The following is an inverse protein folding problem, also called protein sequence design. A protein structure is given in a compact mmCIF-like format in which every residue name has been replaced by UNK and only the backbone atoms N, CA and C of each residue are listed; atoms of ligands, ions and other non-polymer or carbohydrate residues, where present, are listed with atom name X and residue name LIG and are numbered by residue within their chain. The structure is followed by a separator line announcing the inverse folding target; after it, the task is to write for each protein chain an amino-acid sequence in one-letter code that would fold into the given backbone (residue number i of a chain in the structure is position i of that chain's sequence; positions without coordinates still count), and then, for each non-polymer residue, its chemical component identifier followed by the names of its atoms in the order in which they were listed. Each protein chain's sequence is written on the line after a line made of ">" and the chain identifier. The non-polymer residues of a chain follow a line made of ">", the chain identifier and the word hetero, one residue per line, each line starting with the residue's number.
data_IF_362871309917
#
_entry.id   IF_362871309917
#
_cell.length_a   1.000
_cell.length_b   1.000
_cell.length_c   1.000
_cell.angle_alpha   90.00
_cell.angle_beta   90.00
_cell.angle_gamma   90.00
#
_symmetry.space_group_name_H-M   'P 1'
#
loop_
_entity.id
_entity.type
_entity.pdbx_description
1 polymer ?
#
# COMPACT_ATOMS: atom_id res chain seq x y z
N UNK A 1 -6.57 14.89 0.34
CA UNK A 1 -6.64 16.19 1.58
C UNK A 1 -8.24 16.92 1.04
N UNK A 2 -8.86 16.36 -0.55
CA UNK A 2 -9.63 17.29 -0.79
C UNK A 2 -10.62 17.70 0.13
N UNK A 3 -11.02 16.27 1.34
CA UNK A 3 -12.26 16.38 1.99
C UNK A 3 -11.61 17.76 3.64
N UNK A 4 -10.21 17.66 3.46
CA UNK A 4 -10.22 18.38 4.49
C UNK A 4 -9.89 20.17 3.93
N UNK A 5 -10.44 20.31 2.93
CA UNK A 5 -10.07 21.44 2.06
C UNK A 5 -11.24 22.73 3.14
N UNK A 6 -10.80 24.12 3.57
CA UNK A 6 -9.62 24.65 2.99
C UNK A 6 -8.28 24.52 4.18
N UNK A 7 -6.90 24.34 3.33
CA UNK A 7 -6.00 24.33 4.30
C UNK A 7 -5.15 25.11 4.29
N UNK A 8 -4.58 25.66 5.89
CA UNK A 8 -3.62 26.52 6.53
C UNK A 8 -2.20 25.89 5.92
N UNK A 9 -1.55 26.86 4.69
CA UNK A 9 -0.15 26.25 4.81
C UNK A 9 0.75 27.39 5.60
N UNK A 10 1.73 26.75 6.50
CA UNK A 10 2.66 27.68 7.10
C UNK A 10 4.50 27.64 6.78
N UNK A 11 5.31 27.97 6.80
CA UNK A 11 6.31 28.19 6.25
C UNK A 11 7.30 28.80 7.43
N UNK A 12 8.07 27.60 7.52
CA UNK A 12 9.33 27.68 8.72
C UNK A 12 10.36 28.57 8.46
N UNK A 13 11.14 29.93 8.79
CA UNK A 13 12.25 29.92 8.32
C UNK A 13 13.38 29.57 9.38
N UNK A 14 13.43 27.89 8.89
CA UNK A 14 15.01 27.32 9.73
C UNK A 14 15.15 26.86 8.83
N UNK A 15 16.11 26.13 9.33
CA UNK A 15 17.72 25.31 8.35
C UNK A 15 16.59 24.36 7.64
N UNK A 16 15.95 23.77 8.18
CA UNK A 16 15.40 22.58 7.16
C UNK A 16 14.36 23.26 6.27
N UNK A 17 13.73 24.54 6.06
CA UNK A 17 12.73 24.64 5.43
C UNK A 17 11.33 24.07 5.78
N UNK A 18 10.95 24.29 7.24
CA UNK A 18 9.88 22.94 6.92
C UNK A 18 8.50 24.03 6.54
N UNK A 19 7.70 23.39 6.46
CA UNK A 19 6.65 23.33 5.73
C UNK A 19 5.40 22.13 6.64
N UNK A 20 4.23 23.33 6.88
CA UNK A 20 3.36 22.85 7.92
C UNK A 20 1.90 22.82 7.24
N UNK A 21 1.19 22.16 6.99
CA UNK A 21 -0.19 22.11 6.83
C UNK A 21 -1.77 21.33 7.50
N UNK A 22 -2.26 22.57 8.33
CA UNK A 22 -3.11 22.16 8.73
C UNK A 22 -4.60 22.52 8.56
N UNK A 23 -5.83 21.81 8.45
CA UNK A 23 -6.90 21.19 8.21
C UNK A 23 -7.82 23.12 9.45
N UNK A 24 -8.30 23.47 8.24
CA UNK A 24 -8.64 24.36 9.13
C UNK A 24 -9.81 24.79 9.62
N UNK A 25 -10.62 23.81 9.56
CA UNK A 25 -12.04 23.01 10.30
C UNK A 25 -11.54 22.41 11.69
N UNK A 26 -10.01 21.65 11.45
CA UNK A 26 -10.97 20.50 12.85
C UNK A 26 -9.24 20.70 13.60
N UNK A 27 -8.50 21.79 13.27
CA UNK A 27 -6.90 22.02 13.17
C UNK A 27 -6.46 20.88 12.97
N UNK A 28 -6.36 19.83 12.55
CA UNK A 28 -5.37 18.49 12.39
C UNK A 28 -4.21 19.27 11.21
N UNK A 29 -3.17 18.32 11.58
CA UNK A 29 -1.75 18.30 11.20
C UNK A 29 -1.95 17.20 10.10
N UNK A 30 -2.44 17.83 9.16
CA UNK A 30 -2.76 16.93 7.73
C UNK A 30 -0.78 16.66 7.08
N UNK A 31 -0.11 17.58 7.04
CA UNK A 31 1.51 17.42 6.46
C UNK A 31 2.55 18.00 7.13
N UNK A 32 3.83 17.89 7.62
CA UNK A 32 4.52 18.40 8.16
C UNK A 32 6.06 17.96 7.07
N UNK A 33 6.92 18.65 6.49
CA UNK A 33 7.81 18.04 5.19
C UNK A 33 8.88 19.56 5.98
N UNK A 34 10.09 18.54 5.64
CA UNK A 34 11.52 19.43 5.46
C UNK A 34 11.76 19.69 3.60
N UNK A 35 12.40 20.79 3.45
CA UNK A 35 12.80 21.06 2.03
C UNK A 35 13.24 19.79 1.40
N UNK A 36 14.07 18.91 1.59
CA UNK A 36 14.58 17.21 1.47
C UNK A 36 13.68 16.64 1.16
N UNK A 37 12.80 16.32 2.05
CA UNK A 37 11.61 15.63 1.61
C UNK A 37 10.81 15.61 0.48
N UNK A 38 10.48 17.40 0.11
CA UNK A 38 9.60 17.55 -0.90
C UNK A 38 10.69 17.29 -1.81
N UNK A 39 12.05 17.70 -2.23
CA UNK A 39 13.24 17.67 -3.27
C UNK A 39 12.92 16.23 -3.66
N UNK A 40 13.00 14.57 -2.77
CA UNK A 40 12.58 13.74 -2.63
C UNK A 40 11.22 13.16 -3.55
N UNK A 41 10.20 13.69 -3.05
CA UNK A 41 8.77 13.84 -3.52
C UNK A 41 8.65 13.74 -5.16
N UNK A 42 9.55 15.53 -5.60
CA UNK A 42 9.45 15.46 -6.80
C UNK A 42 10.20 15.08 -7.68
N UNK A 43 11.46 14.18 -7.39
CA UNK A 43 12.15 13.62 -8.23
C UNK A 43 11.56 12.04 -8.22
N UNK A 44 11.15 11.34 -7.08
CA UNK A 44 10.76 10.28 -6.92
C UNK A 44 8.75 10.11 -7.06
N UNK A 45 8.26 10.38 -5.98
CA UNK A 45 7.49 9.86 -5.57
C UNK A 45 5.83 10.77 -6.75
N UNK A 46 6.49 12.35 -7.13
CA UNK A 46 5.25 13.14 -8.03
C UNK A 46 5.57 12.66 -9.32
N UNK A 47 6.43 12.22 -9.80
CA UNK A 47 6.55 11.57 -11.26
C UNK A 47 5.79 10.20 -11.76
N UNK A 48 6.41 9.33 -10.40
CA UNK A 48 5.90 7.84 -10.63
C UNK A 48 4.68 7.48 -10.69
N UNK A 49 3.81 8.60 -9.46
CA UNK A 49 2.41 8.37 -9.18
C UNK A 49 1.42 9.59 -10.01
N UNK A 50 2.09 10.10 -10.89
CA UNK A 50 1.15 11.48 -11.31
C UNK A 50 0.68 12.08 -10.42
N UNK A 51 1.40 13.15 -9.43
CA UNK A 51 0.72 13.35 -7.92
C UNK A 51 0.46 14.93 -8.62
N UNK A 52 0.45 15.45 -9.83
CA UNK A 52 0.09 17.03 -10.44
C UNK A 52 -1.39 17.26 -10.29
N UNK A 53 -1.08 18.58 -9.48
CA UNK A 53 -2.46 18.90 -8.99
C UNK A 53 -3.63 19.28 -9.72
N UNK A 54 -3.55 19.13 -11.25
CA UNK A 54 -4.71 19.48 -11.68
C UNK A 54 -5.34 17.72 -12.52
N UNK A 55 -4.44 17.06 -12.41
CA UNK A 55 -4.54 15.65 -12.64
C UNK A 55 -5.58 14.94 -11.22
N UNK A 56 -4.81 15.09 -10.01
CA UNK A 56 -5.36 14.75 -8.73
C UNK A 56 -6.56 15.43 -8.64
N UNK A 57 -6.82 16.47 -8.79
CA UNK A 57 -7.95 17.23 -8.87
C UNK A 57 -9.37 16.14 -9.36
N UNK A 58 -9.51 15.37 -10.37
CA UNK A 58 -10.18 14.44 -11.29
C UNK A 58 -9.66 12.97 -10.93
N UNK A 59 -9.78 12.41 -9.29
CA UNK A 59 -9.45 11.46 -9.12
C UNK A 59 -9.47 10.15 -10.22
N UNK A 60 -10.99 10.21 -11.06
CA UNK A 60 -11.18 9.01 -12.15
C UNK A 60 -9.73 9.48 -13.54
N UNK A 61 -10.04 10.89 -13.76
CA UNK A 61 -8.68 11.37 -14.84
C UNK A 61 -7.49 10.80 -14.42
N UNK A 62 -7.42 10.39 -13.04
CA UNK A 62 -6.05 10.14 -12.33
C UNK A 62 -5.73 8.72 -12.30
N UNK A 63 -6.42 7.88 -12.24
CA UNK A 63 -6.42 6.85 -11.98
C UNK A 63 -6.60 5.89 -13.60
N UNK A 64 -7.21 6.56 -14.48
CA UNK A 64 -6.87 6.02 -15.62
C UNK A 64 -5.54 6.20 -16.48
N UNK A 65 -5.10 7.62 -16.26
CA UNK A 65 -3.80 8.01 -16.35
C UNK A 65 -2.69 7.41 -16.27
N UNK A 66 -2.50 6.47 -15.07
CA UNK A 66 -1.90 5.57 -14.46
C UNK A 66 -1.98 4.53 -15.27
N UNK A 67 -3.39 3.92 -15.23
CA UNK A 67 -3.53 2.57 -15.92
C UNK A 67 -2.73 2.67 -17.21
N UNK A 68 -3.33 3.74 -18.30
CA UNK A 68 -3.06 3.61 -19.35
C UNK A 68 -1.65 3.85 -19.59
N UNK A 69 -1.04 4.49 -18.96
CA UNK A 69 0.59 4.59 -18.68
C UNK A 69 1.03 3.35 -18.47
N UNK A 70 0.67 2.70 -17.03
CA UNK A 70 0.98 1.58 -17.25
C UNK A 70 1.15 0.29 -18.11
N UNK A 71 -0.37 -0.20 -18.76
CA UNK A 71 -1.06 -0.90 -20.41
C UNK A 71 0.91 -0.08 -20.97
N UNK A 72 0.71 0.86 -21.48
CA UNK A 72 1.43 1.24 -22.57
C UNK A 72 3.06 0.75 -22.56
N UNK A 73 3.18 1.23 -20.86
CA UNK A 73 4.54 0.72 -20.62
C UNK A 73 4.88 -0.96 -20.77
N UNK A 74 3.93 -1.70 -20.14
CA UNK A 74 3.17 -3.07 -20.38
C UNK A 74 3.95 -3.77 -21.95
N UNK A 75 3.26 -3.39 -22.65
CA UNK A 75 3.12 -3.07 -24.32
C UNK A 75 4.61 -3.29 -24.75
N UNK A 76 5.51 -2.32 -24.36
CA UNK A 76 6.60 -1.54 -24.59
C UNK A 76 7.93 -2.58 -24.11
N UNK A 77 7.64 -2.85 -22.71
CA UNK A 77 8.21 -4.01 -22.45
C UNK A 77 8.36 -5.93 -22.84
N UNK A 78 6.94 -5.86 -23.02
CA UNK A 78 6.74 -7.14 -23.38
C UNK A 78 7.16 -7.54 -25.07
N UNK A 79 7.02 -6.44 -25.98
CA UNK A 79 7.52 -6.21 -27.28
C UNK A 79 9.12 -6.40 -27.22
N UNK A 80 9.97 -5.16 -26.59
CA UNK A 80 11.01 -5.56 -26.31
C UNK A 80 11.92 -6.38 -25.67
N UNK A 81 11.44 -7.52 -24.53
CA UNK A 81 11.24 -8.39 -24.13
C UNK A 81 11.46 -9.79 -25.32
N UNK A 82 10.40 -9.21 -26.31
CA UNK A 82 10.25 -10.74 -27.38
C UNK A 82 11.37 -10.52 -28.62
N UNK A 83 11.39 -8.92 -28.82
CA UNK A 83 12.27 -9.13 -29.61
C UNK A 83 14.18 -8.77 -29.30
N UNK A 84 14.28 -8.83 -28.11
CA UNK A 84 15.42 -9.46 -27.63
C UNK A 84 16.31 -10.90 -27.30
N UNK A 85 14.59 -11.65 -26.79
CA UNK A 85 14.78 -13.20 -26.96
C UNK A 85 14.96 -13.60 -28.44
N UNK A 86 13.86 -13.40 -29.36
CA UNK A 86 13.94 -13.25 -30.66
C UNK A 86 15.16 -13.49 -31.31
N UNK A 87 15.88 -12.30 -31.22
CA UNK A 87 17.76 -11.75 -31.90
C UNK A 87 18.36 -12.85 -31.27
N UNK A 88 18.37 -13.46 -29.93
CA UNK A 88 19.27 -13.83 -29.43
C UNK A 88 18.81 -15.41 -30.06
N UNK A 89 18.16 -15.69 -29.83
CA UNK A 89 17.55 -16.78 -30.55
C UNK A 89 17.95 -17.16 -32.31
N UNK A 90 17.95 -16.32 -32.87
CA UNK A 90 18.23 -16.13 -34.26
C UNK A 90 19.87 -16.12 -34.19
N UNK A 91 20.68 -15.69 -33.43
CA UNK A 91 22.22 -15.57 -33.52
C UNK A 91 22.66 -16.96 -32.90
N UNK A 92 21.90 -17.60 -31.99
CA UNK A 92 22.59 -18.62 -31.91
C UNK A 92 22.02 -20.25 -32.85
N UNK A 93 20.90 -20.02 -33.41
CA UNK A 93 20.73 -20.75 -34.34
C UNK A 93 21.89 -20.39 -35.97
N UNK A 94 22.06 -19.34 -36.20
CA UNK A 94 22.81 -18.78 -36.95
C UNK A 94 24.72 -19.24 -37.01
N UNK A 95 24.95 -18.89 -35.50
CA UNK A 95 25.93 -19.07 -34.94
C UNK A 95 26.88 -19.95 -34.20
N UNK A 96 25.69 -20.73 -33.53
CA UNK A 96 26.20 -21.44 -32.41
C UNK A 96 26.38 -21.07 -31.28
N UNK A 97 26.62 -19.84 -30.92
CA UNK A 97 26.91 -19.03 -29.84
C UNK A 97 25.53 -17.96 -28.96
N UNK A 98 25.46 -18.28 -28.08
CA UNK A 98 24.73 -16.92 -27.05
C UNK A 98 25.29 -15.88 -27.07
N UNK A 99 24.77 -14.80 -27.05
CA UNK A 99 24.84 -13.40 -26.63
C UNK A 99 24.11 -12.40 -27.38
N UNK A 100 24.58 -11.18 -27.04
CA UNK A 100 23.99 -9.97 -27.52
C UNK A 100 24.53 -10.19 -29.67
N UNK A 101 23.84 -9.75 -30.63
CA UNK A 101 24.04 -9.63 -31.63
C UNK A 101 24.60 -8.34 -32.43
N UNK A 102 24.93 -7.38 -31.23
CA UNK A 102 25.12 -6.13 -31.25
C UNK A 102 26.67 -5.95 -31.33
N UNK A 103 27.21 -4.98 -32.05
CA UNK A 103 29.00 -4.92 -31.67
C UNK A 103 28.81 -3.47 -30.76
N UNK A 104 27.85 -2.57 -30.92
CA UNK A 104 28.24 -1.37 -30.93
C UNK A 104 27.43 -0.90 -29.34
N UNK A 105 28.72 -0.48 -28.67
CA UNK A 105 28.40 -0.40 -26.98
C UNK A 105 26.76 -0.47 -26.64
N UNK A 106 26.30 0.73 -26.45
CA UNK A 106 24.72 0.89 -26.56
C UNK A 106 23.71 -0.12 -26.71
N UNK A 107 23.67 -0.17 -27.84
CA UNK A 107 23.09 -1.57 -28.48
C UNK A 107 22.99 -2.75 -28.19
N UNK A 108 24.76 -3.07 -27.70
CA UNK A 108 24.44 -4.23 -26.97
C UNK A 108 24.48 -4.47 -25.53
N UNK A 109 24.62 -3.60 -25.00
CA UNK A 109 24.54 -3.54 -23.28
C UNK A 109 22.64 -2.96 -23.04
N UNK A 110 21.93 -2.21 -23.31
CA UNK A 110 20.65 -2.44 -23.95
C UNK A 110 19.85 -3.72 -24.10
N UNK A 111 20.19 -4.54 -24.93
CA UNK A 111 19.97 -6.12 -25.63
C UNK A 111 20.66 -6.47 -23.99
N UNK A 112 21.51 -6.65 -23.49
CA UNK A 112 21.73 -7.77 -22.51
C UNK A 112 20.88 -7.40 -21.34
N UNK A 113 21.13 -5.86 -20.93
CA UNK A 113 20.26 -5.49 -19.71
C UNK A 113 18.92 -5.60 -20.09
N UNK A 114 18.15 -5.73 -21.13
CA UNK A 114 16.56 -5.81 -21.46
C UNK A 114 16.32 -7.42 -21.52
N UNK A 115 17.25 -7.99 -21.52
CA UNK A 115 17.17 -9.28 -21.36
C UNK A 115 17.40 -10.14 -19.87
N UNK A 116 18.01 -9.24 -19.33
CA UNK A 116 18.50 -9.66 -17.27
C UNK A 116 16.96 -8.89 -16.88
N UNK A 117 16.91 -7.64 -17.14
CA UNK A 117 15.75 -7.17 -16.05
C UNK A 117 14.45 -6.86 -17.13
N UNK A 118 14.33 -7.38 -18.47
CA UNK A 118 12.86 -6.98 -18.93
C UNK A 118 11.87 -7.83 -18.30
N UNK A 119 11.94 -9.28 -17.60
CA UNK A 119 10.97 -9.69 -16.99
C UNK A 119 10.29 -9.03 -15.78
N UNK A 120 11.29 -8.40 -14.74
CA UNK A 120 11.08 -7.33 -13.68
C UNK A 120 9.95 -6.22 -14.33
N UNK A 121 11.11 -5.67 -15.55
CA UNK A 121 9.82 -4.30 -16.14
C UNK A 121 8.67 -4.83 -16.58
N UNK A 122 8.45 -6.12 -17.20
CA UNK A 122 7.20 -6.76 -16.99
C UNK A 122 6.02 -6.39 -16.10
N UNK A 123 6.70 -6.91 -15.33
CA UNK A 123 5.56 -7.54 -14.27
C UNK A 123 6.20 -5.95 -13.43
N UNK A 124 6.58 -5.08 -13.03
CA UNK A 124 6.59 -4.12 -12.82
C UNK A 124 5.40 -2.86 -13.51
N UNK A 125 5.33 -3.30 -14.47
CA UNK A 125 4.74 -2.35 -15.53
C UNK A 125 3.42 -2.94 -15.51
N UNK A 126 2.97 -4.27 -15.46
CA UNK A 126 1.74 -4.83 -15.15
C UNK A 126 1.01 -4.58 -13.76
N UNK A 127 2.54 -4.68 -12.37
CA UNK A 127 1.19 -4.35 -11.65
C UNK A 127 1.27 -2.95 -11.44
N UNK A 128 1.65 -2.27 -11.81
CA UNK A 128 1.65 -0.61 -12.11
C UNK A 128 0.65 0.28 -12.58
N UNK A 129 0.08 -1.03 -13.47
CA UNK A 129 -1.28 -0.81 -13.93
C UNK A 129 -2.70 -1.30 -13.53
N UNK A 130 -1.95 -2.32 -12.54
CA UNK A 130 -3.02 -2.63 -11.74
C UNK A 130 -3.03 -2.37 -10.14
N UNK A 131 -2.31 -0.94 -10.25
CA UNK A 131 -2.00 -0.30 -8.77
C UNK A 131 -3.40 -0.07 -7.76
N UNK A 132 -4.09 0.50 -8.67
CA UNK A 132 -5.21 0.98 -8.62
C UNK A 132 -6.72 0.79 -9.27
N UNK A 133 -6.64 -0.25 -9.63
CA UNK A 133 -7.90 -1.20 -10.18
C UNK A 133 -8.00 -2.50 -9.34
N UNK A 134 -9.10 -2.76 -9.09
CA UNK A 134 -9.69 -4.38 -8.87
C UNK A 134 -9.17 -5.36 -9.42
N UNK A 135 -9.13 -6.57 -8.41
CA UNK A 135 -8.98 -7.58 -9.57
C UNK A 135 -10.95 -7.87 -10.44
N UNK A 136 -10.74 -8.06 -11.42
CA UNK A 136 -12.12 -7.93 -12.26
C UNK A 136 -13.01 -9.21 -11.97
N UNK A 137 -14.13 -9.24 -11.59
CA UNK A 137 -15.07 -10.32 -11.30
C UNK A 137 -15.01 -11.60 -12.04
N UNK A 138 -15.09 -11.44 -13.68
CA UNK A 138 -14.47 -12.42 -14.47
C UNK A 138 -13.16 -13.29 -14.27
N UNK A 139 -12.42 -12.83 -13.45
CA UNK A 139 -11.28 -12.98 -13.27
C UNK A 139 -11.41 -13.53 -11.48
N UNK A 140 -11.47 -13.46 -10.78
CA UNK A 140 -12.34 -13.45 -8.94
C UNK A 140 -13.41 -12.73 -9.18
N UNK A 141 -14.68 -14.00 -8.70
CA UNK A 141 -15.75 -13.52 -8.47
C UNK A 141 -15.72 -13.10 -6.74
N UNK A 142 -16.46 -12.22 -6.46
CA UNK A 142 -16.43 -11.41 -4.91
C UNK A 142 -18.04 -12.10 -4.93
N UNK A 143 -18.34 -12.37 -3.81
CA UNK A 143 -20.18 -13.11 -3.70
C UNK A 143 -20.29 -11.77 -2.11
N UNK A 144 -19.23 -11.50 -1.34
CA UNK A 144 -19.67 -10.52 -0.58
C UNK A 144 -18.65 -9.70 -0.83
N UNK A 145 -19.10 -8.63 0.43
CA UNK A 145 -18.00 -7.28 0.18
C UNK A 145 -16.55 -7.46 -0.18
N UNK A 146 -16.41 -6.39 -0.89
CA UNK A 146 -14.99 -6.27 -1.48
C UNK A 146 -13.61 -5.74 -0.52
N UNK A 147 -14.81 -4.60 0.47
CA UNK A 147 -14.32 -4.14 1.23
C UNK A 147 -15.22 -4.21 2.79
N UNK A 148 -14.85 -4.45 3.46
CA UNK A 148 -15.90 -4.28 4.96
C UNK A 148 -15.57 -2.78 5.51
N UNK A 149 -16.32 -1.63 5.68
CA UNK A 149 -16.37 -0.61 6.16
C UNK A 149 -16.32 -0.89 7.99
N UNK A 150 -15.66 0.45 8.83
CA UNK A 150 -15.76 0.38 9.83
C UNK A 150 -16.71 0.28 10.65
N UNK A 151 -18.05 1.02 9.99
CA UNK A 151 -19.24 1.23 10.77
C UNK A 151 -19.57 -0.58 10.72
N UNK A 152 -19.84 -1.57 9.61
CA UNK A 152 -20.34 -2.32 9.02
C UNK A 152 -19.42 -3.78 10.31
N UNK A 153 -18.59 -3.16 10.70
CA UNK A 153 -17.42 -4.17 12.04
C UNK A 153 -17.10 -3.70 13.01
N UNK A 154 -17.59 -2.65 13.22
CA UNK A 154 -16.98 -1.72 14.51
C UNK A 154 -18.25 -1.55 14.87
N UNK A 155 -19.51 -1.25 14.04
CA UNK A 155 -21.03 -1.27 14.83
C UNK A 155 -21.43 0.73 14.42
N UNK A 156 -22.19 1.11 14.96
CA UNK A 156 -22.68 2.28 14.92
C UNK A 156 -22.28 3.12 16.35
N UNK A 157 -21.75 4.41 16.22
CA UNK A 157 -21.42 5.29 17.91
C UNK A 157 -22.57 4.75 18.75
N UNK A 158 -22.32 4.49 19.64
CA UNK A 158 -22.56 4.36 21.06
C UNK A 158 -23.45 5.60 21.91
N UNK A 159 -24.54 5.83 22.24
CA UNK A 159 -25.18 6.44 23.10
C UNK A 159 -24.14 7.07 24.31
N UNK A 160 -23.72 8.48 24.71
CA UNK A 160 -23.05 8.96 25.89
C UNK A 160 -23.50 7.91 27.06
N UNK A 161 -24.39 7.71 27.26
CA UNK A 161 -25.58 6.64 28.87
C UNK A 161 -24.31 5.18 28.54
N UNK A 162 -24.15 4.70 27.72
CA UNK A 162 -23.19 3.91 27.54
C UNK A 162 -21.75 3.85 28.15
N UNK A 163 -21.34 5.14 28.20
CA UNK A 163 -19.63 5.24 29.24
C UNK A 163 -19.81 5.83 30.16
N UNK A 164 -19.48 4.41 30.99
CA UNK A 164 -19.69 3.81 32.93
C UNK A 164 -18.22 4.78 33.34
N UNK A 165 -17.60 5.07 32.45
CA UNK A 165 -16.07 5.06 32.81
C UNK A 165 -16.15 6.82 33.36
N UNK A 166 -15.82 7.59 33.90
CA UNK A 166 -15.46 9.30 34.01
C UNK A 166 -14.40 9.38 33.48
N UNK A 167 -14.32 10.36 32.02
CA UNK A 167 -13.56 10.55 31.03
C UNK A 167 -12.62 11.09 32.28
N UNK A 168 -12.89 12.02 33.18
CA UNK A 168 -11.79 12.68 34.06
C UNK A 168 -10.97 11.89 34.99
N UNK A 169 -10.93 10.92 34.97
CA UNK A 169 -9.77 10.01 35.74
C UNK A 169 -9.04 9.65 35.04
N UNK A 170 -9.33 9.87 33.15
CA UNK A 170 -8.01 9.73 32.20
C UNK A 170 -6.91 10.83 32.55
N UNK A 171 -7.01 12.35 33.05
CA UNK A 171 -6.39 12.65 33.63
C UNK A 171 -5.39 12.35 34.22
N UNK A 172 -5.56 12.15 34.94
CA UNK A 172 -4.88 10.93 36.92
C UNK A 172 -3.91 10.55 36.07
N UNK A 173 -4.67 9.05 35.19
CA UNK A 173 -4.04 8.24 35.00
C UNK A 173 -2.81 8.32 33.53
N UNK A 174 -3.11 9.25 32.68
CA UNK A 174 -2.36 9.61 31.65
C UNK A 174 -1.59 11.01 31.85
N UNK A 175 -0.77 11.80 32.65
CA UNK A 175 -0.01 12.95 32.17
C UNK A 175 0.08 13.12 30.86
N UNK A 176 0.27 14.27 30.66
CA UNK A 176 0.18 15.10 29.88
C UNK A 176 -1.22 14.68 28.42
N UNK A 177 -1.58 14.21 29.07
CA UNK A 177 -2.85 14.07 28.24
C UNK A 177 -3.57 15.21 27.37
N UNK A 178 -3.65 14.91 26.04
CA UNK A 178 -4.34 16.07 25.07
C UNK A 178 -5.47 16.05 24.82
N UNK A 179 -6.12 14.92 24.29
CA UNK A 179 -7.31 14.62 23.87
C UNK A 179 -7.90 12.94 24.24
N UNK A 180 -9.55 13.34 24.43
CA UNK A 180 -9.86 12.38 24.50
C UNK A 180 -10.67 11.91 23.57
N UNK A 181 -11.31 10.77 22.66
CA UNK A 181 -11.94 10.70 21.68
C UNK A 181 -13.17 9.63 22.16
N UNK A 182 -14.32 9.83 22.05
CA UNK A 182 -15.50 8.80 22.34
C UNK A 182 -15.38 8.08 21.03
N UNK A 183 -15.04 6.54 21.19
CA UNK A 183 -15.12 5.57 19.94
C UNK A 183 -15.77 4.57 20.78
N UNK A 184 -15.86 3.36 19.79
CA UNK A 184 -16.94 1.90 20.62
C UNK A 184 -16.19 0.99 19.55
N UNK A 185 -16.06 -0.20 19.77
CA UNK A 185 -16.25 -1.47 18.90
C UNK A 185 -17.46 -2.48 19.73
N UNK A 186 -18.68 -2.27 18.98
CA UNK A 186 -19.94 -3.11 19.06
C UNK A 186 -20.90 -2.70 20.13
N UNK A 187 -21.18 -2.73 20.82
CA UNK A 187 -21.33 -2.81 22.13
C UNK A 187 -20.32 -2.46 23.91
N UNK A 188 -18.86 -2.51 23.26
CA UNK A 188 -18.04 -1.68 24.05
C UNK A 188 -17.95 -0.51 23.73
N UNK A 189 -17.62 0.58 24.97
CA UNK A 189 -17.54 1.82 24.42
C UNK A 189 -16.38 2.33 24.93
N UNK A 190 -15.90 2.81 24.15
CA UNK A 190 -13.70 2.93 23.93
C UNK A 190 -14.01 4.52 24.14
N UNK A 191 -12.51 4.94 25.01
CA UNK A 191 -12.34 6.13 25.02
C UNK A 191 -10.55 6.02 24.51
N UNK A 192 -10.32 6.63 23.55
CA UNK A 192 -9.33 7.34 22.32
C UNK A 192 -8.22 8.06 23.33
N UNK A 193 -7.50 7.90 24.14
CA UNK A 193 -6.85 8.55 24.92
C UNK A 193 -5.22 9.11 24.24
N UNK A 194 -5.47 10.44 24.03
CA UNK A 194 -3.77 10.46 23.03
C UNK A 194 -2.84 11.78 23.75
N UNK A 195 -1.60 11.10 24.28
CA UNK A 195 -0.69 12.36 24.50
C UNK A 195 0.33 12.56 23.83
N UNK A 196 1.64 12.81 24.40
CA UNK A 196 2.65 13.44 23.32
C UNK A 196 3.04 12.42 22.15
N UNK A 197 3.26 11.41 23.51
CA UNK A 197 3.54 10.24 23.10
C UNK A 197 3.24 8.59 22.52
N UNK A 198 2.06 8.76 23.26
CA UNK A 198 1.57 7.88 23.38
C UNK A 198 -0.09 7.67 22.55
N UNK A 199 -0.81 6.73 22.14
CA UNK A 199 -2.16 6.65 21.99
C UNK A 199 -2.54 5.25 22.09
N UNK A 200 -4.23 5.39 23.36
CA UNK A 200 -4.75 3.90 23.36
C UNK A 200 -5.87 3.84 24.12
N UNK A 201 -6.30 3.10 23.47
CA UNK A 201 -7.52 2.79 23.93
C UNK A 201 -8.36 2.44 25.19
N UNK A 202 -9.19 2.75 25.46
CA UNK A 202 -9.52 2.57 26.90
C UNK A 202 -10.68 2.05 27.15
N UNK A 203 -11.40 0.75 27.82
CA UNK A 203 -12.50 0.42 27.94
C UNK A 203 -13.67 1.24 29.01
N UNK A 204 -14.38 1.97 28.51
CA UNK A 204 -15.16 2.44 28.95
C UNK A 204 -16.67 1.98 29.67
N UNK A 205 -16.62 0.89 29.30
CA UNK A 205 -17.82 0.13 30.25
C UNK A 205 -17.82 -0.10 31.85
N UNK A 206 -16.65 -0.14 32.09
CA UNK A 206 -16.38 -0.06 33.79
C UNK A 206 -16.15 1.21 34.31
N UNK A 207 -15.94 1.63 35.86
CA UNK A 207 -15.47 1.95 36.71
C UNK A 207 -14.29 2.60 36.86
N UNK A 208 -13.67 1.82 36.11
CA UNK A 208 -11.93 1.61 36.39
C UNK A 208 -11.64 2.32 35.14
N UNK A 209 -10.19 2.77 35.11
CA UNK A 209 -9.87 3.06 34.14
C UNK A 209 -8.63 1.54 33.45
N UNK A 210 -8.66 0.95 32.74
CA UNK A 210 -8.48 0.17 31.75
C UNK A 210 -7.83 -0.21 30.15
N UNK A 211 -6.99 -0.66 30.05
CA UNK A 211 -6.82 -0.74 28.55
C UNK A 211 -7.86 -1.62 27.88
N UNK A 212 -8.18 -1.46 26.79
CA UNK A 212 -8.99 -1.66 25.80
C UNK A 212 -8.25 -3.59 25.79
N UNK A 213 -9.08 -4.98 25.58
CA UNK A 213 -8.73 -5.59 25.35
C UNK A 213 -9.59 -7.22 24.70
N UNK A 214 -10.26 -6.39 23.63
CA UNK A 214 -11.21 -7.41 23.24
C UNK A 214 -11.11 -8.82 23.09
N UNK A 215 -11.94 -9.21 23.87
CA UNK A 215 -11.82 -10.90 23.98
C UNK A 215 -12.08 -11.73 22.18
N UNK A 216 -11.41 -12.82 22.04
CA UNK A 216 -12.00 -13.75 21.28
C UNK A 216 -13.33 -13.73 20.77
N UNK A 217 -14.46 -14.43 21.98
CA UNK A 217 -15.66 -13.65 21.67
C UNK A 217 -16.56 -12.55 21.18
N UNK A 218 -15.83 -12.01 21.71
CA UNK A 218 -16.57 -10.22 21.06
C UNK A 218 -15.99 -9.71 19.65
N UNK A 219 -14.47 -10.36 18.95
CA UNK A 219 -14.61 -10.02 17.77
C UNK A 219 -15.28 -10.81 16.74
N UNK A 220 -15.63 -12.78 17.57
CA UNK A 220 -16.14 -13.60 16.57
C UNK A 220 -17.39 -13.24 16.55
N UNK A 221 -18.10 -12.46 17.70
CA UNK A 221 -19.31 -11.47 17.56
C UNK A 221 -19.73 -10.39 16.64
N UNK A 222 -18.77 -9.44 16.35
CA UNK A 222 -18.23 -8.63 15.21
C UNK A 222 -18.67 -9.53 13.65
N UNK A 223 -17.82 -10.66 13.67
CA UNK A 223 -17.19 -11.09 11.92
C UNK A 223 -18.78 -11.81 11.94
N UNK A 224 -19.41 -12.48 12.77
CA UNK A 224 -21.09 -12.87 12.84
C UNK A 224 -21.66 -12.23 12.20
N UNK A 225 -21.97 -10.81 12.91
CA UNK A 225 -22.98 -10.36 12.36
C UNK A 225 -23.26 -9.12 10.73
N UNK A 226 -21.64 -9.70 10.37
CA UNK A 226 -21.48 -9.65 9.06
C UNK A 226 -21.98 -10.61 7.89
N UNK A 227 -21.31 -11.84 8.68
CA UNK A 227 -20.85 -13.05 7.81
C UNK A 227 -22.74 -14.17 7.98
N UNK A 228 -23.39 -13.75 9.21
CA UNK A 228 -24.97 -14.37 9.82
C UNK A 228 -24.16 -15.30 11.31
N UNK A 229 -25.10 -15.49 11.73
CA UNK A 229 -24.48 -16.30 12.96
C UNK A 229 -23.87 -17.74 12.79
N UNK A 230 -24.55 -18.38 11.86
CA UNK A 230 -24.33 -19.76 11.75
C UNK A 230 -23.06 -19.76 10.60
N UNK A 231 -22.13 -18.83 10.27
CA UNK A 231 -21.32 -18.61 10.20
C UNK A 231 -20.18 -19.74 10.95
N UNK A 232 -19.24 -20.14 10.24
CA UNK A 232 -18.09 -20.92 10.17
C UNK A 232 -16.85 -20.32 10.46
N UNK A 233 -16.34 -20.20 11.95
CA UNK A 233 -15.19 -19.36 12.30
C UNK A 233 -14.29 -20.26 12.86
N UNK A 234 -12.88 -19.97 12.24
CA UNK A 234 -11.61 -20.32 13.11
C UNK A 234 -10.91 -19.33 13.31
N UNK A 235 -10.45 -19.47 14.46
CA UNK A 235 -10.08 -18.12 15.20
C UNK A 235 -8.75 -18.78 16.16
N UNK A 236 -7.28 -17.64 15.83
CA UNK A 236 -6.50 -18.42 16.35
C UNK A 236 -5.47 -16.63 17.01
N UNK A 237 -5.16 -16.27 17.78
CA UNK A 237 -4.17 -15.69 17.98
C UNK A 237 -2.94 -15.86 17.43
N UNK A 238 -2.32 -14.62 16.69
CA UNK A 238 -1.06 -14.94 15.67
C UNK A 238 -0.01 -13.58 16.71
N UNK A 239 1.00 -14.25 16.82
CA UNK A 239 2.06 -12.92 17.80
C UNK A 239 3.27 -12.83 16.45
N UNK A 240 3.11 -13.54 15.25
CA UNK A 240 3.99 -13.29 14.11
C UNK A 240 3.55 -13.31 12.83
N UNK A 241 4.34 -11.99 12.02
CA UNK A 241 4.01 -11.80 10.87
C UNK A 241 3.61 -13.00 9.69
N UNK A 242 2.61 -12.73 9.22
CA UNK A 242 2.20 -14.02 8.04
C UNK A 242 2.21 -13.48 6.96
N UNK A 243 1.49 -14.00 5.77
CA UNK A 243 1.72 -14.04 4.18
C UNK A 243 1.00 -12.46 4.04
N UNK A 244 -0.19 -12.73 4.55
CA UNK A 244 -1.34 -11.70 4.68
C UNK A 244 -1.56 -10.68 5.37
N UNK A 245 -1.06 -11.00 6.54
CA UNK A 245 -0.59 -9.79 7.65
C UNK A 245 0.65 -9.41 7.74
N UNK A 246 1.34 -9.07 6.60
CA UNK A 246 2.70 -8.38 6.69
C UNK A 246 3.40 -7.28 6.95
N UNK A 247 4.26 -6.85 7.59
CA UNK A 247 4.58 -5.31 7.47
C UNK A 247 6.25 -5.44 7.73
N UNK A 248 6.60 -4.86 6.94
CA UNK A 248 7.82 -4.52 6.72
C UNK A 248 8.37 -3.69 7.37
N UNK A 249 8.07 -2.74 8.07
CA UNK A 249 8.26 -1.57 8.87
C UNK A 249 7.76 -2.00 10.59
N UNK A 250 7.42 -3.36 10.39
CA UNK A 250 6.98 -3.66 12.30
C UNK A 250 5.92 -2.61 12.89
N UNK A 251 4.84 -1.67 11.88
CA UNK A 251 4.02 -0.82 12.16
C UNK A 251 2.61 -1.49 12.38
N UNK A 252 2.36 -3.00 11.57
CA UNK A 252 1.25 -3.79 11.49
C UNK A 252 1.49 -4.17 13.70
N UNK A 253 0.11 -3.79 14.20
CA UNK A 253 0.36 -4.33 15.80
C UNK A 253 0.26 -6.00 15.82
N UNK A 254 1.00 -6.37 17.07
CA UNK A 254 1.14 -7.82 17.18
C UNK A 254 1.21 -8.19 18.76
N UNK A 255 0.26 -8.98 19.23
CA UNK A 255 -0.18 -9.83 18.74
C UNK A 255 -1.75 -9.49 18.33
N UNK A 256 -2.36 -10.46 17.04
CA UNK A 256 -3.99 -10.21 16.63
C UNK A 256 -4.76 -11.54 16.58
N UNK A 257 -6.01 -11.15 16.78
CA UNK A 257 -7.22 -12.39 16.29
C UNK A 257 -6.89 -12.41 15.07
N UNK A 258 -6.52 -13.82 14.50
CA UNK A 258 -6.86 -13.76 13.16
C UNK A 258 -8.07 -14.71 13.46
N UNK A 259 -9.27 -14.40 12.14
CA UNK A 259 -10.50 -14.83 12.01
C UNK A 259 -10.73 -15.21 10.81
N UNK A 260 -10.99 -16.62 10.05
CA UNK A 260 -11.03 -17.32 8.85
C UNK A 260 -12.32 -17.50 8.89
N UNK A 261 -13.37 -17.13 7.64
CA UNK A 261 -14.30 -17.36 7.73
C UNK A 261 -14.81 -18.12 6.41
N UNK A 262 -15.38 -19.60 6.73
CA UNK A 262 -15.58 -20.68 5.44
C UNK A 262 -16.55 -20.12 4.84
N UNK A 263 -16.65 -19.73 3.95
CA UNK A 263 -16.89 -18.83 2.60
C UNK A 263 -16.84 -18.80 1.29
N UNK A 264 -17.43 -18.99 0.68
CA UNK A 264 -17.29 -18.30 -1.13
C UNK A 264 -16.05 -17.87 -1.26
N UNK A 265 -15.69 -16.65 -0.57
CA UNK A 265 -15.15 -15.36 -1.09
C UNK A 265 -13.44 -15.90 0.13
N UNK A 266 -13.56 -17.14 1.13
CA UNK A 266 -12.65 -17.06 1.41
C UNK A 266 -11.67 -15.88 3.02
N UNK A 267 -13.08 -15.79 2.89
CA UNK A 267 -12.45 -14.44 4.03
C UNK A 267 -11.74 -14.43 5.66
N UNK A 268 -11.30 -13.15 5.67
CA UNK A 268 -10.24 -13.49 6.79
C UNK A 268 -9.90 -12.16 7.15
N UNK A 269 -9.88 -11.98 8.61
CA UNK A 269 -10.45 -10.52 9.37
C UNK A 269 -8.91 -11.10 10.35
N UNK A 270 -8.13 -9.73 10.55
CA UNK A 270 -6.99 -9.82 11.27
C UNK A 270 -7.59 -8.20 12.27
N UNK A 271 -7.54 -8.85 13.74
CA UNK A 271 -8.28 -7.90 14.08
C UNK A 271 -7.06 -7.28 15.89
N UNK A 272 -6.67 -6.29 16.02
CA UNK A 272 -6.15 -6.06 17.28
C UNK A 272 -6.93 -6.11 18.15
N UNK A 273 -6.91 -6.59 19.69
CA UNK A 273 -7.53 -6.47 20.42
C UNK A 273 -7.42 -4.96 20.94
N UNK A 274 -6.21 -4.64 21.43
CA UNK A 274 -5.94 -3.40 22.41
C UNK A 274 -6.77 -2.31 21.51
N UNK A 275 -7.26 -2.01 19.94
CA UNK A 275 -7.61 -0.59 19.83
C UNK A 275 -8.91 -1.18 18.86
N UNK A 276 -9.72 -2.95 18.47
CA UNK A 276 -10.26 -3.16 17.62
C UNK A 276 -10.03 -2.89 15.90
N UNK A 277 -8.83 -2.10 15.75
CA UNK A 277 -8.56 -2.19 14.55
C UNK A 277 -8.77 -3.79 13.36
N UNK A 278 -8.83 -3.54 12.41
CA UNK A 278 -9.26 -4.61 11.41
C UNK A 278 -8.87 -4.69 9.58
N UNK A 279 -7.71 -5.72 9.28
CA UNK A 279 -7.59 -5.79 7.90
C UNK A 279 -8.44 -7.23 7.39
N UNK A 280 -9.30 -7.13 6.47
CA UNK A 280 -9.99 -7.66 5.63
C UNK A 280 -9.95 -8.09 4.85
N UNK A 281 -9.61 -9.62 4.52
CA UNK A 281 -8.91 -9.50 3.06
C UNK A 281 -10.24 -11.06 2.91
N UNK A 282 -10.47 -10.77 1.44
CA UNK A 282 -11.57 -11.72 0.47
C UNK A 282 -9.62 -12.28 -0.45
N UNK A 283 -10.62 -13.29 -1.25
CA UNK A 283 -10.29 -13.47 -2.23
C UNK A 283 -9.27 -13.03 -3.43
N UNK A 284 -10.04 -12.08 -3.69
CA UNK A 284 -10.01 -10.79 -4.93
C UNK A 284 -8.82 -9.92 -4.18
N UNK A 285 -8.80 -9.78 -2.78
CA UNK A 285 -7.98 -9.02 -2.00
C UNK A 285 -6.73 -9.78 -1.91
N UNK A 286 -7.13 -10.72 -1.17
CA UNK A 286 -5.86 -11.99 -1.47
C UNK A 286 -4.83 -11.92 -2.68
N UNK A 287 -5.41 -12.22 -3.75
CA UNK A 287 -4.99 -11.58 -4.99
C UNK A 287 -4.36 -10.34 -5.78
N UNK A 288 -5.36 -9.81 -5.17
CA UNK A 288 -4.38 -7.92 -5.51
C UNK A 288 -2.83 -7.74 -4.51
N UNK A 289 -3.10 -8.90 -3.47
CA UNK A 289 -1.80 -8.38 -2.52
C UNK A 289 -0.66 -9.09 -3.76
N UNK A 290 -1.22 -10.35 -4.11
CA UNK A 290 -0.15 -10.69 -4.75
C UNK A 290 0.03 -10.24 -6.09
N UNK A 291 -0.68 -9.70 -6.89
CA UNK A 291 -0.42 -9.28 -8.03
C UNK A 291 0.11 -7.18 -8.02
N UNK A 292 -0.37 -6.81 -6.95
CA UNK A 292 0.37 -5.80 -6.74
C UNK A 292 1.19 -5.64 -6.19
N UNK A 293 1.16 -6.11 -4.69
CA UNK A 293 2.00 -5.87 -3.50
C UNK A 293 3.62 -6.87 -3.68
N UNK A 294 2.65 -7.86 -4.34
CA UNK A 294 4.13 -9.16 -4.06
C UNK A 294 5.13 -8.92 -5.12
N UNK A 295 4.52 -8.17 -6.71
CA UNK A 295 4.95 -8.01 -7.91
C UNK A 295 5.74 -6.76 -7.95
N UNK A 296 5.39 -5.64 -6.76
CA UNK A 296 6.02 -4.22 -7.34
C UNK A 296 6.49 -4.24 -6.11
N UNK A 297 6.59 -4.44 -5.35
CA UNK A 297 7.27 -4.36 -3.99
C UNK A 297 8.23 -5.55 -3.17
N UNK A 298 7.81 -6.22 -3.97
CA UNK A 298 8.67 -7.88 -3.35
C UNK A 298 8.13 -7.93 -2.25
N UNK A 299 6.64 -7.57 -1.84
CA UNK A 299 6.19 -8.05 -0.21
C UNK A 299 5.79 -9.56 -0.05
N UNK A 300 6.96 -10.48 -0.05
CA UNK A 300 6.62 -11.11 -0.27
C UNK A 300 7.44 -11.91 1.65
N UNK A 301 6.54 -12.77 2.38
CA UNK A 301 6.74 -13.29 3.56
C UNK A 301 8.69 -13.16 3.91
N UNK A 302 9.05 -14.21 3.26
CA UNK A 302 10.47 -14.52 3.00
C UNK A 302 11.56 -13.69 2.89
N UNK A 303 11.10 -12.90 2.17
CA UNK A 303 11.85 -11.63 1.62
C UNK A 303 11.66 -10.53 2.55
N UNK A 304 10.26 -10.08 2.73
CA UNK A 304 10.78 -9.12 3.78
C UNK A 304 10.87 -9.36 5.31
N UNK A 305 11.25 -10.44 5.94
CA UNK A 305 12.14 -11.05 6.99
C UNK A 305 13.77 -10.88 6.76
N UNK A 306 13.78 -10.62 5.81
CA UNK A 306 15.25 -10.19 5.52
C UNK A 306 15.64 -8.44 4.83
N UNK A 307 15.61 -7.65 5.34
CA UNK A 307 15.16 -6.34 5.17
C UNK A 307 16.70 -5.61 4.40
N UNK A 308 17.70 -6.70 4.06
CA UNK A 308 19.04 -6.00 3.66
C UNK A 308 18.65 -7.06 2.49
N UNK A 309 18.34 -8.36 2.49
CA UNK A 309 18.28 -9.07 0.88
C UNK A 309 17.21 -8.41 0.33
N UNK A 310 16.08 -7.90 0.69
CA UNK A 310 14.93 -7.34 -0.09
C UNK A 310 15.60 -5.63 -0.63
N UNK A 311 16.30 -5.36 0.24
CA UNK A 311 16.61 -3.80 -0.15
C UNK A 311 18.14 -3.65 -1.20
N UNK A 312 18.88 -4.38 -0.56
CA UNK A 312 19.58 -5.27 -2.56
C UNK A 312 18.95 -5.42 -3.58
N UNK A 313 17.73 -6.74 -3.52
CA UNK A 313 16.59 -6.68 -4.74
C UNK A 313 16.26 -5.93 -5.22
N UNK A 314 15.46 -4.47 -4.42
CA UNK A 314 14.93 -3.73 -5.11
C UNK A 314 15.83 -2.65 -5.66
N UNK A 315 16.85 -2.19 -4.96
CA UNK A 315 17.66 -1.33 -5.66
C UNK A 315 18.54 -1.85 -6.99
N UNK A 316 18.57 -2.74 -7.16
CA UNK A 316 19.05 -3.72 -8.33
C UNK A 316 18.39 -3.84 -9.31
N UNK A 317 17.06 -4.54 -9.38
CA UNK A 317 16.25 -4.48 -10.06
C UNK A 317 15.56 -2.86 -10.50
N UNK A 318 15.48 -1.61 -9.53
CA UNK A 318 14.86 -0.53 -10.09
C UNK A 318 16.15 0.19 -10.98
N UNK A 319 17.50 -0.10 -10.47
CA UNK A 319 18.59 0.20 -11.40
C UNK A 319 18.84 -0.61 -12.66
N UNK A 320 18.63 -1.38 -12.86
CA UNK A 320 18.59 -2.47 -14.12
C UNK A 320 17.39 -1.84 -14.79
N UNK A 321 16.17 -1.57 -14.31
CA UNK A 321 15.50 -0.55 -15.05
C UNK A 321 15.29 0.38 -15.54
N UNK A 322 16.20 1.22 -14.76
CA UNK A 322 16.06 2.56 -15.03
C UNK A 322 17.49 3.03 -15.76
N UNK A 323 18.15 1.95 -16.62
CA UNK A 323 19.21 1.68 -17.49
C UNK A 323 18.52 1.60 -18.33
N UNK A 324 17.77 0.65 -18.39
CA UNK A 324 17.15 -0.05 -19.32
C UNK A 324 16.18 0.77 -20.20
N UNK A 325 15.21 1.91 -19.33
CA UNK A 325 14.77 2.69 -19.94
C UNK A 325 15.42 4.01 -20.21
N UNK A 326 16.47 4.05 -19.58
CA UNK A 326 17.26 5.22 -20.35
C UNK A 326 18.07 5.47 -21.30
N UNK A 327 18.71 3.85 -21.80
CA UNK A 327 19.40 3.51 -22.48
C UNK A 327 18.63 3.35 -24.25
N UNK A 328 17.05 3.10 -23.35
CA UNK A 328 16.10 2.78 -24.50
C UNK A 328 15.57 4.06 -25.23
N UNK A 329 15.41 4.94 -24.50
CA UNK A 329 15.28 6.69 -24.81
C UNK A 329 16.16 6.77 -25.72
N UNK A 330 18.16 6.79 -25.02
CA UNK A 330 18.96 7.58 -26.10
C UNK A 330 18.91 6.99 -27.28
N UNK A 331 18.39 5.38 -27.38
CA UNK A 331 18.25 4.56 -28.63
C UNK A 331 17.75 5.13 -29.77
N UNK A 332 15.97 5.38 -29.27
CA UNK A 332 15.28 5.99 -29.85
C UNK A 332 15.49 7.15 -30.60
N UNK A 333 15.96 8.32 -29.49
CA UNK A 333 16.14 9.55 -29.88
C UNK A 333 16.87 9.85 -31.40
N UNK A 334 18.49 8.70 -31.18
CA UNK A 334 19.15 8.56 -31.85
C UNK A 334 18.92 8.01 -33.40
N UNK A 335 17.43 7.48 -32.88
CA UNK A 335 17.09 6.61 -34.70
C UNK A 335 16.18 7.85 -35.27
N UNK A 336 15.16 8.60 -34.66
CA UNK A 336 14.83 9.30 -35.33
C UNK A 336 15.19 10.64 -35.71
N UNK A 337 16.47 11.23 -34.94
CA UNK A 337 17.36 12.20 -35.45
C UNK A 337 18.31 11.75 -36.56
N UNK A 338 18.16 9.90 -36.91
CA UNK A 338 19.06 9.52 -38.27
C UNK A 338 18.08 9.65 -39.29
N UNK A 339 16.56 9.44 -38.77
CA UNK A 339 15.27 9.03 -40.22
C UNK A 339 14.87 10.62 -40.24
N UNK A 340 15.64 11.48 -39.40
CA UNK A 340 14.74 12.90 -39.96
C UNK A 340 15.91 13.66 -40.58
N UNK A 341 17.50 13.11 -40.94
CA UNK A 341 18.39 13.84 -41.69
C UNK A 341 18.41 12.75 -42.80
N UNK A 342 17.60 11.81 -43.23
CA UNK A 342 17.46 11.24 -44.16
C UNK A 342 16.28 11.81 -45.01
N UNK A 343 15.81 12.66 -44.60
CA UNK A 343 14.48 13.32 -45.30
C UNK A 343 14.85 14.47 -45.81
#
# INVERSE_FOLDING_TARGET
>A
YLSEMPICKFYYDDAEKHELYIASRTGEVLQFTTARQRFWAYIGAIPHKFYLPVLRQHTDAWVWSLTIGGIIALIAALSGLYAGIYLLYKRYKSRGKFGSPYKKYWYKWHHISGLIFGVFLVTFAFSGAMALQRIPQWVIKTHGDYRVSDTKFRGRPLPVECYALDYQLLAEAYPGLKTVEWSHFRDVPVYEVQTADLTVSIDASGTDVKELNLTDKQITQAVRHIHGEEAELTVSLIDTYEEYYLSRSGRLPLPVYKVEVDNADRSVYYVDPATGEFRYLNRARKAKKWVFSGLHYLNIHWLVERPVLWTIAIWTLCLGGAYVSLSGIWLGIKYLRRKMKRR
#
